data_IF_671853862718
#
_entry.id   IF_671853862718
#
_cell.length_a   1.000
_cell.length_b   1.000
_cell.length_c   1.000
_cell.angle_alpha   90.00
_cell.angle_beta   90.00
_cell.angle_gamma   90.00
#
_symmetry.space_group_name_H-M   'P 1'
#
loop_
_entity.id
_entity.type
_entity.pdbx_description
1 polymer ?
#
# COMPACT_ATOMS: atom_id res chain seq x y z
N UNK A 1 16.34 -22.89 20.19
CA UNK A 1 15.93 -21.28 19.54
C UNK A 1 14.26 -21.47 19.20
N UNK A 2 13.42 -21.91 20.15
CA UNK A 2 12.10 -21.86 19.36
C UNK A 2 11.41 -20.62 18.72
N UNK A 3 11.95 -19.15 18.94
CA UNK A 3 12.00 -17.94 18.83
C UNK A 3 12.16 -17.47 16.85
N UNK A 4 13.54 -18.49 17.20
CA UNK A 4 14.29 -17.87 15.19
C UNK A 4 12.62 -18.33 13.98
N UNK A 5 12.25 -19.66 14.48
CA UNK A 5 11.60 -20.08 13.39
C UNK A 5 10.24 -19.44 13.38
N UNK A 6 9.69 -19.14 14.69
CA UNK A 6 8.45 -18.32 14.94
C UNK A 6 8.81 -17.02 13.80
N UNK A 7 9.86 -16.31 14.30
CA UNK A 7 9.90 -15.06 13.32
C UNK A 7 10.12 -15.68 12.16
N UNK A 8 10.47 -16.51 11.72
CA UNK A 8 11.12 -16.81 10.02
C UNK A 8 8.98 -17.09 9.49
N UNK A 9 9.00 -17.94 10.55
CA UNK A 9 7.30 -18.37 10.27
C UNK A 9 6.50 -17.21 9.75
N UNK A 10 6.30 -16.01 10.54
CA UNK A 10 5.94 -14.74 10.48
C UNK A 10 6.14 -13.81 9.44
N UNK A 11 7.31 -14.03 9.24
CA UNK A 11 8.05 -12.90 8.06
C UNK A 11 7.81 -13.72 6.91
N UNK A 12 7.76 -15.31 6.25
CA UNK A 12 6.87 -15.89 5.26
C UNK A 12 5.98 -15.75 5.02
N UNK A 13 5.00 -15.47 6.17
CA UNK A 13 3.47 -14.59 6.16
C UNK A 13 3.43 -13.47 5.82
N UNK A 14 3.97 -12.30 6.52
CA UNK A 14 4.09 -11.10 5.63
C UNK A 14 4.53 -11.34 3.90
N UNK A 15 5.40 -11.82 3.66
CA UNK A 15 5.65 -12.09 2.15
C UNK A 15 4.45 -12.07 1.02
N UNK A 16 3.74 -13.16 1.95
CA UNK A 16 2.81 -13.75 1.17
C UNK A 16 1.77 -12.74 0.76
N UNK A 17 1.30 -11.94 1.74
CA UNK A 17 0.51 -11.00 2.11
C UNK A 17 0.52 -9.46 1.24
N UNK A 18 1.77 -9.43 1.16
CA UNK A 18 2.57 -8.55 0.59
C UNK A 18 2.90 -8.76 -1.09
N UNK A 19 2.76 -9.85 -1.39
CA UNK A 19 2.55 -10.32 -2.75
C UNK A 19 0.97 -10.04 -2.93
N UNK A 20 0.30 -10.84 -2.10
CA UNK A 20 -1.02 -11.02 -2.58
C UNK A 20 -1.93 -9.29 -2.99
N UNK A 21 -1.57 -8.17 -1.68
CA UNK A 21 -1.59 -7.35 -2.18
C UNK A 21 -1.23 -6.45 -3.46
N UNK A 22 -0.41 -6.98 -3.65
CA UNK A 22 0.17 -6.69 -5.01
C UNK A 22 -0.76 -6.95 -6.13
N UNK A 23 -0.87 -8.10 -5.86
CA UNK A 23 -1.49 -8.88 -7.38
C UNK A 23 -3.40 -7.85 -7.17
N UNK A 24 -3.87 -7.77 -6.25
CA UNK A 24 -5.33 -7.22 -5.76
C UNK A 24 -5.34 -6.11 -6.27
N UNK A 25 -4.39 -4.49 -5.77
CA UNK A 25 -3.51 -3.78 -6.29
C UNK A 25 -4.01 -3.21 -8.11
N UNK A 26 -3.34 -4.59 -8.76
CA UNK A 26 -3.42 -4.76 -10.13
C UNK A 26 -4.47 -4.64 -10.77
N UNK A 27 -5.28 -5.75 -10.06
CA UNK A 27 -6.98 -6.18 -10.22
C UNK A 27 -8.19 -4.83 -9.91
N UNK A 28 -7.33 -4.09 -9.00
CA UNK A 28 -8.30 -2.87 -8.97
C UNK A 28 -9.57 -3.65 -7.61
N UNK A 29 -8.81 -4.49 -6.92
CA UNK A 29 -9.79 -5.12 -5.56
C UNK A 29 -9.82 -4.91 -4.58
N UNK A 30 -10.14 -3.00 -4.46
CA UNK A 30 -10.04 -2.54 -3.43
C UNK A 30 -10.43 -2.92 -2.08
N UNK A 31 -11.78 -3.78 -2.09
CA UNK A 31 -12.59 -4.34 -1.08
C UNK A 31 -11.52 -5.32 -0.47
N UNK A 32 -11.28 -6.83 -1.19
CA UNK A 32 -10.27 -7.17 -0.89
C UNK A 32 -8.82 -6.88 0.15
N UNK A 33 -8.25 -5.76 -0.76
CA UNK A 33 -6.97 -5.21 -0.63
C UNK A 33 -7.21 -4.39 0.87
N UNK A 34 -8.46 -3.70 1.37
CA UNK A 34 -8.70 -3.29 2.39
C UNK A 34 -8.54 -4.45 3.72
N UNK A 35 -9.39 -5.69 3.80
CA UNK A 35 -9.75 -6.70 4.13
C UNK A 35 -7.90 -7.34 4.40
N UNK A 36 -7.34 -6.93 3.45
CA UNK A 36 -5.49 -7.41 3.47
C UNK A 36 -4.62 -6.38 4.63
N UNK A 37 -4.73 -5.53 4.55
CA UNK A 37 -4.76 -4.39 5.14
C UNK A 37 -4.75 -5.08 6.78
N UNK A 38 -6.31 -4.82 6.99
CA UNK A 38 -6.22 -5.17 8.31
C UNK A 38 -5.54 -6.71 8.74
N UNK A 39 -5.73 -7.48 8.18
CA UNK A 39 -4.98 -9.04 8.40
C UNK A 39 -3.10 -8.47 8.56
N UNK A 40 -3.14 -7.48 7.37
CA UNK A 40 -1.24 -7.26 7.89
C UNK A 40 -0.87 -6.53 8.84
N UNK A 41 -1.89 -5.13 9.77
CA UNK A 41 -1.80 -4.60 10.70
C UNK A 41 -1.86 -5.67 12.00
N UNK A 42 -3.21 -6.63 12.11
CA UNK A 42 -2.95 -7.21 13.41
C UNK A 42 -1.54 -7.91 13.28
N UNK A 43 -1.19 -8.98 11.73
CA UNK A 43 0.41 -9.49 12.40
C UNK A 43 1.62 -8.38 12.21
N UNK A 44 1.94 -7.43 11.88
CA UNK A 44 2.50 -6.79 12.47
C UNK A 44 2.37 -6.06 13.73
N UNK A 45 1.12 -6.04 14.09
CA UNK A 45 0.55 -5.88 15.87
C UNK A 45 1.40 -7.31 16.57
N UNK A 46 0.72 -8.57 16.16
CA UNK A 46 1.96 -9.50 16.82
C UNK A 46 3.21 -9.61 16.53
N UNK A 47 4.07 -8.78 15.69
CA UNK A 47 5.80 -8.81 15.52
C UNK A 47 6.01 -7.43 16.46
N UNK A 48 5.43 -6.32 16.61
CA UNK A 48 5.25 -5.22 17.44
C UNK A 48 5.07 -5.53 19.04
N UNK A 49 4.15 -6.28 19.47
CA UNK A 49 3.81 -6.14 20.79
C UNK A 49 4.50 -7.99 21.39
N UNK A 50 5.75 -7.32 21.11
CA UNK A 50 6.55 -7.91 22.15
C UNK A 50 7.00 -7.59 23.37
N UNK A 51 5.51 -7.10 24.41
CA UNK A 51 5.69 -6.51 25.51
C UNK A 51 5.27 -7.62 26.67
N UNK A 52 5.29 -8.90 26.21
CA UNK A 52 5.37 -10.19 27.03
C UNK A 52 6.86 -10.29 26.89
N UNK A 53 7.88 -10.52 28.38
CA UNK A 53 9.29 -10.45 28.42
C UNK A 53 9.49 -11.57 28.46
N UNK A 54 8.89 -12.99 28.35
CA UNK A 54 9.39 -14.08 27.57
C UNK A 54 9.36 -14.62 26.51
N UNK A 55 8.61 -13.72 25.08
CA UNK A 55 8.23 -14.47 23.72
C UNK A 55 9.06 -14.00 22.98
N UNK A 56 9.31 -12.88 23.21
CA UNK A 56 10.02 -11.94 21.66
C UNK A 56 11.14 -11.27 21.88
N UNK A 57 12.31 -11.95 22.34
CA UNK A 57 13.85 -11.02 22.52
C UNK A 57 14.24 -11.92 21.47
N UNK A 58 14.21 -10.88 20.18
CA UNK A 58 14.72 -11.77 19.05
C UNK A 58 15.04 -9.99 19.43
N UNK A 59 16.43 -10.15 19.84
CA UNK A 59 17.22 -8.55 19.72
C UNK A 59 17.44 -8.21 18.79
N UNK A 60 17.31 -7.38 18.23
CA UNK A 60 18.30 -6.30 17.10
C UNK A 60 19.30 -7.29 16.51
N UNK A 61 19.83 -7.66 17.65
CA UNK A 61 21.43 -8.09 17.35
C UNK A 61 21.64 -9.34 17.07
N UNK A 62 20.08 -10.49 17.42
CA UNK A 62 19.97 -11.73 16.75
C UNK A 62 19.55 -12.22 15.54
N UNK A 63 18.92 -10.95 14.78
CA UNK A 63 17.98 -10.32 13.61
C UNK A 63 19.70 -10.00 12.57
N UNK A 64 20.39 -9.16 13.25
CA UNK A 64 21.23 -8.64 12.57
C UNK A 64 22.57 -10.24 11.99
N UNK A 65 23.14 -11.06 13.47
CA UNK A 65 23.53 -12.24 13.39
C UNK A 65 23.27 -12.83 12.02
N UNK A 66 21.55 -12.87 12.46
CA UNK A 66 21.18 -14.14 10.93
C UNK A 66 21.03 -13.44 9.94
N UNK A 67 21.90 -13.95 8.66
CA UNK A 67 21.81 -13.21 7.58
C UNK A 67 20.41 -13.82 6.74
N UNK A 68 19.99 -14.97 7.08
CA UNK A 68 18.47 -14.85 6.52
C UNK A 68 17.22 -14.36 6.77
N UNK A 69 17.12 -13.67 7.98
CA UNK A 69 16.13 -13.15 8.64
C UNK A 69 16.19 -11.17 7.95
N UNK A 70 17.71 -10.94 8.49
CA UNK A 70 17.81 -9.58 7.59
C UNK A 70 17.35 -9.33 5.92
N UNK A 71 18.07 -10.21 5.11
CA UNK A 71 18.08 -10.52 3.92
C UNK A 71 16.22 -10.61 3.95
N UNK A 72 15.22 -11.67 4.30
CA UNK A 72 13.94 -11.23 4.08
C UNK A 72 13.28 -10.53 4.50
N UNK A 73 13.28 -9.67 5.70
CA UNK A 73 12.98 -8.40 6.15
C UNK A 73 13.43 -7.42 4.78
N UNK A 74 14.25 -7.42 4.70
CA UNK A 74 15.02 -6.08 3.41
C UNK A 74 13.96 -6.51 2.29
N UNK A 75 13.79 -7.65 1.69
CA UNK A 75 13.11 -8.11 0.87
C UNK A 75 11.61 -7.96 1.01
N UNK A 76 11.06 -8.04 2.37
CA UNK A 76 9.75 -7.70 2.41
C UNK A 76 9.68 -5.79 2.35
N UNK A 77 10.52 -5.12 2.95
CA UNK A 77 10.42 -4.13 2.61
C UNK A 77 10.45 -3.37 1.12
N UNK A 78 11.20 -3.98 0.39
CA UNK A 78 10.97 -3.63 -0.93
C UNK A 78 9.63 -4.08 -1.58
N UNK A 79 9.37 -5.19 -1.62
CA UNK A 79 7.71 -5.68 -1.65
C UNK A 79 6.80 -4.66 -1.34
N UNK A 80 6.88 -3.81 0.25
CA UNK A 80 6.11 -3.05 0.26
C UNK A 80 6.07 -1.88 -0.46
N UNK A 81 7.49 -1.12 0.02
CA UNK A 81 7.80 -0.02 -1.26
C UNK A 81 7.18 0.13 -2.26
N UNK A 82 7.32 -1.20 -3.57
CA UNK A 82 6.46 -1.64 -4.59
C UNK A 82 4.90 -1.37 -4.40
N UNK A 83 4.19 -2.04 -3.52
CA UNK A 83 2.98 -1.66 -3.47
C UNK A 83 2.38 0.37 -2.77
N UNK A 84 3.33 0.50 -2.34
CA UNK A 84 3.12 1.79 -2.22
C UNK A 84 3.40 2.69 -2.87
N UNK A 85 4.32 2.77 -4.18
CA UNK A 85 4.36 3.30 -5.68
C UNK A 85 3.15 3.13 -6.24
N UNK A 86 2.55 1.88 -6.17
CA UNK A 86 1.02 1.38 -7.65
C UNK A 86 0.07 2.39 -6.88
N UNK A 87 0.56 2.05 -5.59
CA UNK A 87 -0.68 2.64 -4.72
C UNK A 87 -0.60 4.51 -5.40
N UNK A 88 0.41 5.05 -5.19
CA UNK A 88 0.45 6.45 -5.50
C UNK A 88 0.28 6.96 -6.63
N UNK A 89 0.86 6.03 -7.70
CA UNK A 89 0.69 6.23 -8.91
C UNK A 89 -0.83 6.11 -8.95
N UNK A 90 -1.56 5.12 -8.98
CA UNK A 90 -3.26 5.19 -8.88
C UNK A 90 -4.28 5.95 -8.48
N UNK A 91 -3.42 6.45 -7.17
CA UNK A 91 -3.98 7.94 -7.26
C UNK A 91 -3.86 9.46 -7.61
N UNK A 92 -2.81 9.11 -8.08
CA UNK A 92 -1.65 10.56 -8.98
C UNK A 92 -3.50 10.59 -10.63
N UNK A 93 -3.66 9.00 -10.89
CA UNK A 93 -4.34 8.99 -12.63
C UNK A 93 -5.82 8.77 -11.92
N UNK A 94 -6.04 8.92 -11.02
CA UNK A 94 -7.77 9.00 -10.61
C UNK A 94 -7.83 10.66 -10.72
N UNK A 95 -6.80 11.27 -9.56
CA UNK A 95 -7.09 13.07 -9.30
C UNK A 95 -6.84 13.59 -10.89
N UNK A 96 -5.55 13.18 -11.88
CA UNK A 96 -5.54 13.90 -13.17
C UNK A 96 -6.91 13.70 -13.92
N UNK A 97 -7.35 11.90 -13.86
CA UNK A 97 -9.29 11.90 -14.70
C UNK A 97 -10.30 12.89 -14.02
N UNK A 98 -10.04 13.40 -12.63
CA UNK A 98 -11.04 14.14 -12.17
C UNK A 98 -10.78 15.24 -12.20
N UNK A 99 -9.86 15.72 -12.75
CA UNK A 99 -9.18 17.19 -12.77
C UNK A 99 -9.50 17.94 -14.39
N UNK A 100 -9.52 16.53 -15.37
CA UNK A 100 -9.73 16.58 -16.45
C UNK A 100 -11.13 16.74 -16.88
N UNK A 101 -11.93 16.34 -15.86
CA UNK A 101 -13.63 15.75 -16.11
C UNK A 101 -14.11 17.38 -15.59
N UNK A 102 -13.46 18.09 -14.70
CA UNK A 102 -13.82 18.98 -13.80
C UNK A 102 -13.79 20.35 -14.32
N UNK A 103 -12.35 20.08 -15.39
CA UNK A 103 -11.62 21.57 -15.73
C UNK A 103 -12.90 21.45 -18.07
N UNK A 104 -13.24 20.19 -18.44
CA UNK A 104 -13.78 19.49 -18.79
C UNK A 104 -15.63 20.38 -19.13
N UNK A 105 -15.46 20.85 -17.68
CA UNK A 105 -17.29 21.09 -17.24
C UNK A 105 -17.31 22.66 -17.19
N UNK A 106 -16.35 23.86 -17.66
CA UNK A 106 -15.85 25.10 -17.03
C UNK A 106 -15.26 25.18 -18.73
N UNK A 107 -15.35 24.85 -19.47
CA UNK A 107 -14.45 25.77 -20.75
C UNK A 107 -15.85 25.70 -21.64
N UNK A 108 -17.24 26.17 -21.35
CA UNK A 108 -18.32 27.00 -22.76
C UNK A 108 -18.11 28.18 -22.54
N UNK A 109 -17.05 29.01 -22.87
CA UNK A 109 -17.58 30.30 -23.08
C UNK A 109 -18.75 30.50 -23.73
N UNK A 110 -19.45 31.18 -23.29
CA UNK A 110 -20.89 31.35 -23.73
C UNK A 110 -20.85 31.90 -25.23
N UNK A 111 -20.40 31.06 -26.47
CA UNK A 111 -20.58 31.69 -28.11
C UNK A 111 -22.30 32.32 -28.09
N UNK A 112 -23.22 32.35 -27.84
CA UNK A 112 -24.37 32.99 -28.27
C UNK A 112 -24.90 34.07 -27.46
N UNK A 113 -23.97 34.60 -27.02
CA UNK A 113 -24.54 36.08 -26.25
C UNK A 113 -24.45 37.27 -27.27
N UNK A 114 -23.55 37.04 -28.64
CA UNK A 114 -23.81 38.08 -29.78
C UNK A 114 -24.44 38.27 -30.72
N UNK A 115 -25.20 37.07 -30.94
CA UNK A 115 -26.13 36.82 -32.33
C UNK A 115 -27.09 38.38 -32.21
N UNK A 116 -26.89 39.17 -31.35
CA UNK A 116 -28.72 39.42 -30.99
C UNK A 116 -28.52 41.39 -31.45
N UNK A 117 -27.46 41.76 -31.64
CA UNK A 117 -27.60 43.15 -32.33
C UNK A 117 -27.35 43.51 -34.02
N UNK A 118 -28.83 42.85 -34.61
CA UNK A 118 -28.96 43.25 -36.01
C UNK A 118 -30.69 43.00 -35.43
N UNK A 119 -31.22 44.76 -35.56
CA UNK A 119 -32.52 45.59 -35.99
C UNK A 119 -32.71 46.64 -34.82
N UNK A 120 -32.28 47.85 -35.19
CA UNK A 120 -32.76 48.67 -34.99
C UNK A 120 -32.39 50.13 -35.99
#
# INVERSE_FOLDING_TARGET
MPNLNEALFKIGALEEILEREFLLLKEKDFEQFDALQQRKNELLGFLANSEDPETIDVDAETILQSDELSTRLQHCRDMQQRNEILVRQKLSSIREALQTLKAGGDSRPNTYEHLGKGRR
#
